data_IF_020878063150
#
_entry.id   IF_020878063150
#
_cell.length_a   1.000
_cell.length_b   1.000
_cell.length_c   1.000
_cell.angle_alpha   90.00
_cell.angle_beta   90.00
_cell.angle_gamma   90.00
#
_symmetry.space_group_name_H-M   'P 1'
#
loop_
_entity.id
_entity.type
_entity.pdbx_description
1 polymer ?
#
# COMPACT_ATOMS: atom_id res chain seq x y z
N UNK A 1 13.35 72.75 -0.90
CA UNK A 1 12.59 71.47 -0.47
C UNK A 1 12.24 70.58 -1.46
N UNK A 2 12.51 69.31 -1.39
CA UNK A 2 11.91 68.38 -2.66
C UNK A 2 11.88 67.30 -1.82
N UNK A 3 10.77 67.06 -1.80
CA UNK A 3 9.73 66.01 -1.34
C UNK A 3 9.90 64.34 -2.15
N UNK A 4 10.06 63.33 -1.16
CA UNK A 4 10.86 62.18 -1.19
C UNK A 4 9.25 61.43 -0.88
N UNK A 5 8.95 60.97 -1.58
CA UNK A 5 7.54 60.15 -1.78
C UNK A 5 8.69 58.80 -2.10
N UNK A 6 8.56 58.03 -0.34
CA UNK A 6 8.78 56.32 -0.06
C UNK A 6 7.72 56.01 -0.94
N UNK A 7 8.40 54.56 -1.36
CA UNK A 7 7.51 54.16 -2.22
C UNK A 7 7.45 52.70 -1.37
N UNK A 8 7.02 52.49 -0.66
CA UNK A 8 6.53 51.17 0.56
C UNK A 8 5.93 50.07 -0.62
N UNK A 9 6.83 49.03 -1.03
CA UNK A 9 6.69 47.73 -1.99
C UNK A 9 6.24 46.66 -0.69
N UNK A 10 4.97 46.50 -1.09
CA UNK A 10 4.86 45.54 0.14
C UNK A 10 4.30 44.50 -0.85
N UNK A 11 5.29 43.47 -0.28
CA UNK A 11 5.54 42.27 -0.42
C UNK A 11 4.69 40.70 0.08
N UNK A 12 3.93 40.51 -0.91
CA UNK A 12 2.75 39.30 -0.57
C UNK A 12 3.28 37.81 -1.02
N UNK A 13 3.85 37.66 0.58
CA UNK A 13 4.10 36.02 0.84
C UNK A 13 3.32 35.09 0.04
N UNK A 14 3.00 34.56 -1.25
CA UNK A 14 2.00 33.68 -1.78
C UNK A 14 2.08 31.80 -0.61
N UNK A 15 1.67 31.78 0.07
CA UNK A 15 1.50 30.41 0.90
C UNK A 15 1.40 29.58 -0.42
N UNK A 16 2.50 29.17 -0.63
CA UNK A 16 1.90 27.68 -1.63
C UNK A 16 1.65 26.50 -1.27
N UNK A 17 0.43 26.48 -1.17
CA UNK A 17 -0.45 25.39 -1.19
C UNK A 17 0.16 24.10 -2.21
N UNK A 18 0.62 23.24 -1.10
CA UNK A 18 1.26 22.01 -2.52
C UNK A 18 -0.10 21.87 -3.34
N UNK A 19 -0.20 21.63 -4.98
CA UNK A 19 -1.14 21.42 -5.25
C UNK A 19 -0.41 19.85 -5.92
N UNK A 20 -0.16 19.08 -5.44
CA UNK A 20 -0.14 17.93 -5.40
C UNK A 20 -1.22 17.20 -5.80
N UNK A 21 -1.57 16.32 -6.98
CA UNK A 21 -2.67 15.49 -7.64
C UNK A 21 -3.28 15.27 -6.13
N UNK A 22 -4.44 15.48 -5.45
CA UNK A 22 -5.42 14.70 -5.06
C UNK A 22 -5.54 13.43 -5.11
N UNK A 23 -4.70 12.53 -5.45
CA UNK A 23 -4.79 11.47 -6.36
C UNK A 23 -6.08 10.71 -5.68
N UNK A 24 -7.32 11.08 -6.72
CA UNK A 24 -8.77 10.59 -6.38
C UNK A 24 -9.10 9.19 -6.09
N UNK A 25 -9.29 9.20 -5.65
CA UNK A 25 -9.69 7.70 -4.76
C UNK A 25 -10.46 6.54 -6.14
N UNK A 26 -9.94 6.22 -7.19
CA UNK A 26 -10.27 5.67 -8.01
C UNK A 26 -10.26 4.19 -7.44
N UNK A 27 -12.57 4.24 -7.69
CA UNK A 27 -12.33 2.66 -7.46
C UNK A 27 -12.43 1.91 -8.55
N UNK A 28 -11.07 1.32 -8.38
CA UNK A 28 -10.94 -0.21 -9.11
C UNK A 28 -12.18 -1.61 -9.06
N UNK A 29 -12.99 -1.47 -9.87
CA UNK A 29 -14.04 -2.89 -10.38
C UNK A 29 -13.44 -3.75 -10.99
N UNK A 30 -13.52 -4.97 -10.08
CA UNK A 30 -13.62 -6.39 -10.49
C UNK A 30 -14.76 -6.79 -10.77
N UNK A 31 -15.14 -7.75 -11.75
CA UNK A 31 -16.23 -8.25 -12.07
C UNK A 31 -16.54 -9.23 -11.66
N UNK A 32 -17.75 -9.37 -11.18
CA UNK A 32 -18.26 -10.59 -9.87
C UNK A 32 -17.64 -10.18 -8.53
N UNK A 33 -16.76 -9.73 -8.56
CA UNK A 33 -16.18 -9.08 -6.81
C UNK A 33 -16.34 -8.13 -6.08
N UNK A 34 -16.96 -6.72 -6.74
CA UNK A 34 -17.21 -5.72 -6.48
C UNK A 34 -16.69 -4.72 -6.95
N UNK A 35 -16.39 -3.34 -6.05
CA UNK A 35 -15.82 -2.44 -6.61
C UNK A 35 -14.74 -1.77 -5.19
N UNK A 36 -13.13 -1.64 -5.20
CA UNK A 36 -13.08 -0.51 -3.67
C UNK A 36 -11.74 0.23 -4.47
N UNK A 37 -11.09 1.40 -3.49
CA UNK A 37 -10.28 1.96 -3.74
C UNK A 37 -9.37 1.71 -2.48
N UNK A 38 -8.25 1.61 -2.77
CA UNK A 38 -7.16 1.49 -2.42
C UNK A 38 -5.87 1.89 -2.56
N UNK A 39 -5.67 3.04 -2.47
CA UNK A 39 -4.97 3.99 -2.63
C UNK A 39 -3.11 3.24 -2.11
N UNK A 40 -2.56 3.13 -3.03
CA UNK A 40 -1.05 2.69 -2.44
C UNK A 40 0.11 3.11 -3.23
N UNK A 41 1.10 2.49 -3.47
CA UNK A 41 2.56 2.92 -4.28
C UNK A 41 3.06 2.43 -5.38
N UNK A 42 2.05 1.16 -5.34
CA UNK A 42 2.55 0.27 -6.20
C UNK A 42 2.41 0.61 -8.27
N UNK A 43 3.09 -0.12 -9.18
CA UNK A 43 2.59 0.35 -10.43
C UNK A 43 1.09 0.25 -10.63
N UNK A 44 0.85 0.94 -11.66
CA UNK A 44 -0.69 0.99 -12.09
C UNK A 44 -1.11 -0.13 -12.72
N UNK A 45 -0.08 -0.70 -13.57
CA UNK A 45 -0.59 -2.11 -13.79
C UNK A 45 -0.39 -3.43 -12.98
N UNK A 46 -0.18 -2.96 -11.55
CA UNK A 46 -0.08 -4.02 -11.15
C UNK A 46 -1.52 -3.70 -9.83
N UNK A 47 -2.00 -2.75 -10.18
CA UNK A 47 -3.36 -2.32 -9.74
C UNK A 47 -4.79 -3.47 -9.58
N UNK A 48 -4.78 -3.93 -10.82
CA UNK A 48 -5.83 -4.94 -11.37
C UNK A 48 -6.03 -6.25 -10.39
N UNK A 49 -5.00 -6.89 -10.27
CA UNK A 49 -4.40 -8.05 -10.23
C UNK A 49 -4.25 -8.04 -8.20
N UNK A 50 -3.39 -6.58 -7.59
CA UNK A 50 -3.94 -6.27 -6.18
C UNK A 50 -5.39 -6.01 -5.60
N UNK A 51 -6.20 -5.40 -6.75
CA UNK A 51 -7.20 -5.25 -6.13
C UNK A 51 -8.02 -6.10 -5.82
N UNK A 52 -7.74 -7.40 -7.19
CA UNK A 52 -8.54 -8.57 -7.24
C UNK A 52 -8.31 -9.61 -5.94
N UNK A 53 -7.02 -9.75 -5.63
CA UNK A 53 -6.36 -10.36 -3.99
C UNK A 53 -7.67 -10.05 -3.06
N UNK A 54 -7.04 -8.54 -2.74
CA UNK A 54 -7.78 -8.10 -1.93
C UNK A 54 -9.64 -8.33 -1.35
N UNK A 55 -10.25 -8.25 -2.91
CA UNK A 55 -11.23 -8.48 -2.74
C UNK A 55 -11.95 -10.02 -2.68
N UNK A 56 -10.91 -10.96 -2.83
CA UNK A 56 -10.91 -12.05 -2.63
C UNK A 56 -10.45 -12.61 -1.52
N UNK A 57 -9.37 -11.89 -0.81
CA UNK A 57 -9.38 -11.95 0.94
C UNK A 57 -10.71 -11.76 1.46
N UNK A 58 -11.38 -10.51 1.54
CA UNK A 58 -12.06 -10.38 2.19
C UNK A 58 -13.84 -11.44 1.85
N UNK A 59 -13.39 -12.18 0.97
CA UNK A 59 -14.67 -13.11 0.48
C UNK A 59 -14.13 -14.56 0.97
N UNK A 60 -12.89 -14.69 1.97
CA UNK A 60 -12.13 -16.14 1.93
C UNK A 60 -11.53 -16.81 1.57
N UNK A 61 -11.75 -16.61 -0.26
CA UNK A 61 -10.72 -17.04 -1.09
C UNK A 61 -9.68 -16.95 -1.15
N UNK A 62 -9.14 -17.20 0.07
CA UNK A 62 -7.47 -17.46 0.26
C UNK A 62 -6.17 -17.63 -0.57
N UNK A 63 -7.04 -18.63 -1.37
CA UNK A 63 -6.01 -19.59 -2.45
C UNK A 63 -5.94 -18.31 -3.77
N UNK A 64 -6.95 -18.40 -3.97
CA UNK A 64 -7.18 -17.45 -5.48
C UNK A 64 -6.36 -16.02 -4.72
N UNK A 65 -6.89 -15.41 -3.99
CA UNK A 65 -6.25 -14.40 -3.28
C UNK A 65 -4.55 -14.07 -3.08
N UNK A 66 -3.98 -15.20 -3.07
CA UNK A 66 -2.46 -15.27 -2.95
C UNK A 66 -1.70 -15.35 -4.45
N UNK A 67 -2.70 -15.96 -5.23
CA UNK A 67 -2.35 -16.08 -6.49
C UNK A 67 -1.82 -14.34 -7.15
N UNK A 68 -3.66 -13.78 -7.47
CA UNK A 68 -3.59 -12.69 -7.54
C UNK A 68 -2.54 -11.55 -6.84
N UNK A 69 -2.15 -11.89 -5.69
CA UNK A 69 -1.05 -10.88 -5.21
C UNK A 69 0.50 -11.12 -5.60
N UNK A 70 0.46 -12.68 -5.92
CA UNK A 70 2.03 -12.92 -6.53
C UNK A 70 2.00 -12.56 -7.64
N UNK A 71 0.88 -12.39 -8.88
CA UNK A 71 0.58 -11.83 -10.46
C UNK A 71 0.84 -10.81 -9.98
N UNK A 72 0.64 -9.69 -8.86
CA UNK A 72 0.80 -8.08 -8.46
C UNK A 72 2.18 -8.07 -8.42
N UNK A 73 3.13 -9.27 -7.55
CA UNK A 73 4.37 -8.94 -7.10
C UNK A 73 4.80 -9.42 -8.44
N UNK A 74 4.84 -10.11 -9.81
CA UNK A 74 5.75 -10.55 -11.08
C UNK A 74 5.29 -9.02 -11.45
N UNK A 75 4.73 -8.42 -11.92
CA UNK A 75 4.79 -7.38 -12.53
C UNK A 75 5.15 -6.03 -11.63
N UNK A 76 5.03 -5.84 -10.32
CA UNK A 76 5.50 -5.07 -9.58
C UNK A 76 6.79 -5.53 -8.35
N UNK A 77 7.75 -6.05 -8.84
CA UNK A 77 8.67 -6.78 -7.80
C UNK A 77 8.66 -6.04 -5.85
N UNK A 78 8.73 -4.86 -5.98
CA UNK A 78 9.20 -3.35 -4.74
C UNK A 78 7.40 -2.99 -4.16
N UNK A 79 6.55 -4.06 -5.17
CA UNK A 79 5.03 -3.66 -4.38
C UNK A 79 4.97 -3.98 -2.80
N UNK A 80 5.44 -3.33 -1.86
CA UNK A 80 5.31 -3.31 -0.69
C UNK A 80 3.52 -4.19 -0.19
N UNK A 81 3.03 -3.37 -0.57
CA UNK A 81 1.52 -4.44 -0.34
C UNK A 81 0.69 -5.28 -1.18
N UNK A 82 1.55 -5.77 -1.98
CA UNK A 82 1.62 -6.86 -2.48
C UNK A 82 1.90 -8.50 -1.64
N UNK A 83 3.02 -8.30 -1.27
CA UNK A 83 3.85 -8.94 -0.31
C UNK A 83 2.88 -9.01 0.96
N UNK A 84 2.34 -7.64 1.64
CA UNK A 84 1.45 -7.82 2.46
C UNK A 84 0.50 -8.44 2.73
N UNK A 85 -0.30 -8.67 1.10
CA UNK A 85 -1.57 -9.27 1.33
C UNK A 85 -1.54 -10.32 0.60
N UNK A 86 -0.18 -11.30 0.42
CA UNK A 86 -0.05 -12.48 0.23
C UNK A 86 -0.13 -12.81 1.87
N UNK A 87 0.86 -12.16 2.57
CA UNK A 87 1.17 -12.43 4.13
C UNK A 87 0.03 -12.76 4.65
N UNK A 88 -1.17 -11.83 4.57
CA UNK A 88 -2.52 -11.68 4.93
C UNK A 88 -3.26 -13.22 4.71
N UNK A 89 -3.21 -14.01 3.56
CA UNK A 89 -3.90 -15.16 3.12
C UNK A 89 -3.58 -16.14 4.36
N UNK A 90 -2.94 -16.16 5.09
CA UNK A 90 -2.14 -17.02 5.77
C UNK A 90 -2.56 -16.79 7.43
N UNK A 91 -3.99 -16.46 7.39
CA UNK A 91 -4.32 -15.78 8.81
C UNK A 91 -5.72 -15.90 8.19
N UNK A 92 -6.41 -16.80 9.16
CA UNK A 92 -8.12 -17.18 8.88
C UNK A 92 -8.83 -17.66 9.91
N UNK A 93 -8.82 -16.08 10.86
CA UNK A 93 -9.45 -15.73 12.04
C UNK A 93 -11.31 -16.82 12.41
N UNK A 94 -11.59 -17.13 11.10
CA UNK A 94 -12.74 -17.62 11.41
C UNK A 94 -13.00 -19.09 12.02
N UNK A 95 -11.36 -19.66 11.31
CA UNK A 95 -11.33 -20.86 11.70
C UNK A 95 -10.25 -21.58 12.47
N UNK A 96 -9.44 -20.43 13.29
CA UNK A 96 -8.58 -20.41 13.71
C UNK A 96 -7.24 -20.90 13.45
N UNK A 97 -6.87 -20.85 12.28
CA UNK A 97 -5.82 -20.98 11.38
C UNK A 97 -4.81 -19.88 11.16
N UNK A 98 -3.87 -20.20 11.34
CA UNK A 98 -2.32 -19.51 11.20
C UNK A 98 -1.34 -20.14 10.07
N UNK A 99 -1.08 -20.11 9.23
CA UNK A 99 0.55 -20.49 8.38
C UNK A 99 1.29 -19.64 8.75
N UNK A 100 2.60 -19.32 10.01
CA UNK A 100 3.28 -18.19 10.41
C UNK A 100 4.63 -18.97 9.12
N UNK A 101 5.02 -20.27 9.00
CA UNK A 101 6.11 -20.24 8.29
C UNK A 101 5.59 -19.48 6.71
N UNK A 102 4.34 -20.16 5.86
CA UNK A 102 4.17 -19.86 4.83
C UNK A 102 4.32 -17.78 4.36
N UNK A 103 3.70 -17.23 5.72
CA UNK A 103 3.72 -15.86 5.77
C UNK A 103 4.84 -15.71 5.55
N UNK A 104 6.07 -15.41 6.54
CA UNK A 104 6.90 -15.69 6.72
C UNK A 104 7.50 -15.60 4.76
N UNK A 105 7.45 -16.61 4.68
CA UNK A 105 8.16 -17.05 3.76
C UNK A 105 7.85 -15.76 2.31
N UNK A 106 6.64 -15.42 2.30
CA UNK A 106 6.05 -14.65 1.18
C UNK A 106 6.67 -13.11 1.83
N UNK A 107 6.42 -12.50 2.90
CA UNK A 107 7.61 -11.30 3.21
C UNK A 107 9.10 -11.57 3.19
N UNK A 108 9.48 -12.69 3.34
CA UNK A 108 10.70 -13.25 2.84
C UNK A 108 11.48 -12.93 1.27
N UNK A 109 10.53 -12.92 0.40
CA UNK A 109 10.63 -12.83 -0.73
C UNK A 109 10.55 -11.09 -1.12
N UNK A 110 9.98 -10.36 -0.36
CA UNK A 110 10.60 -8.83 -0.49
C UNK A 110 11.25 -8.50 -0.12
N UNK A 111 12.03 -8.78 0.75
CA UNK A 111 13.69 -8.21 1.20
C UNK A 111 13.64 -9.51 2.61
N UNK A 112 14.54 -9.65 3.01
CA UNK A 112 15.22 -10.33 3.82
C UNK A 112 14.91 -10.04 5.54
N UNK A 113 15.36 -8.42 5.60
CA UNK A 113 14.96 -7.95 7.18
C UNK A 113 13.30 -7.13 7.23
N UNK A 114 13.40 -7.17 8.29
CA UNK A 114 11.69 -6.41 8.83
C UNK A 114 12.41 -4.94 8.57
N UNK A 115 13.60 -4.11 8.41
CA UNK A 115 14.00 -2.95 8.11
C UNK A 115 13.54 -2.52 6.64
N UNK A 116 14.67 -3.80 5.65
CA UNK A 116 14.93 -3.57 4.55
C UNK A 116 13.09 -3.76 3.67
N UNK A 117 12.28 -4.56 4.19
CA UNK A 117 10.70 -4.80 3.73
C UNK A 117 9.78 -3.19 4.30
N UNK A 118 10.49 -2.63 5.41
CA UNK A 118 9.73 -1.53 5.57
C UNK A 118 10.03 0.02 4.67
N UNK A 119 11.62 -0.61 4.18
CA UNK A 119 12.34 0.52 3.30
C UNK A 119 11.27 0.28 1.31
N UNK A 120 10.55 -0.80 1.85
CA UNK A 120 10.31 -0.67 0.51
C UNK A 120 8.80 0.08 0.60
N UNK A 121 8.13 0.41 1.22
CA UNK A 121 6.60 1.11 1.76
C UNK A 121 7.19 2.71 1.73
N UNK A 122 6.88 3.29 0.31
CA UNK A 122 6.87 4.67 0.55
C UNK A 122 6.01 5.71 1.84
N UNK A 123 4.73 5.46 1.80
CA UNK A 123 3.66 6.05 2.81
C UNK A 123 3.54 5.28 4.14
N UNK A 124 3.63 6.43 5.13
CA UNK A 124 3.52 5.90 6.39
C UNK A 124 2.15 5.37 6.53
N UNK A 125 1.04 5.21 5.65
CA UNK A 125 0.31 3.92 6.02
C UNK A 125 0.85 2.76 5.58
N UNK A 126 1.35 2.40 4.10
CA UNK A 126 1.61 1.18 4.18
C UNK A 126 2.98 1.02 5.06
N UNK A 127 3.59 1.80 5.40
CA UNK A 127 4.90 0.89 6.45
C UNK A 127 3.67 0.95 7.84
N UNK A 128 2.54 1.46 8.14
CA UNK A 128 1.99 0.57 8.90
C UNK A 128 1.28 -0.54 9.03
N UNK A 129 0.79 -1.10 7.80
CA UNK A 129 0.66 -1.89 7.38
C UNK A 129 1.34 -3.24 7.47
N UNK A 130 2.50 -2.94 6.65
CA UNK A 130 3.38 -3.87 7.23
C UNK A 130 4.13 -4.27 8.94
N UNK A 131 4.53 -2.47 9.18
CA UNK A 131 4.59 -3.55 10.44
C UNK A 131 3.80 -3.68 11.41
N UNK A 132 2.35 -4.00 10.93
CA UNK A 132 1.41 -4.81 11.47
C UNK A 132 1.41 -6.63 11.20
N UNK A 133 1.83 -6.46 9.90
CA UNK A 133 1.69 -8.04 9.67
C UNK A 133 2.81 -8.83 10.03
N UNK A 134 4.47 -7.71 10.26
CA UNK A 134 5.62 -8.11 10.95
C UNK A 134 5.17 -8.31 12.15
N UNK A 135 4.42 -7.71 13.31
CA UNK A 135 3.92 -8.42 14.44
C UNK A 135 2.99 -9.36 14.53
N UNK A 136 1.98 -9.97 13.63
CA UNK A 136 1.08 -10.56 13.82
C UNK A 136 1.92 -12.32 13.03
N UNK A 137 3.12 -12.25 12.50
CA UNK A 137 3.63 -13.01 12.25
C UNK A 137 5.10 -13.21 13.01
N UNK A 138 5.86 -12.49 13.63
CA UNK A 138 6.64 -12.40 14.79
C UNK A 138 6.63 -12.56 15.78
N UNK A 139 7.49 -12.41 16.63
CA UNK A 139 7.41 -12.71 18.36
C UNK A 139 6.48 -11.66 18.88
N UNK A 140 5.68 -10.90 18.93
CA UNK A 140 4.82 -9.64 19.45
C UNK A 140 5.51 -8.50 19.96
#
# INVERSE_FOLDING_TARGET
>A
MRSIRSRVTVLALALALPTGPLAGQELTRIDGLGAISFPNSGAAEAQTPFIRGVLLLHSFEYDDAAEAFREAQEIDPDFAMAYWGEAMTYTHPVWNEKDVEAARAALARLAPTREERLARAPTEREKGWLSAVETLYGEG
#
